data_IF_569555630123
#
_entry.id   IF_569555630123
#
_cell.length_a   1.000
_cell.length_b   1.000
_cell.length_c   1.000
_cell.angle_alpha   90.00
_cell.angle_beta   90.00
_cell.angle_gamma   90.00
#
_symmetry.space_group_name_H-M   'P 1'
#
loop_
_entity.id
_entity.type
_entity.pdbx_description
1 polymer ?
#
# COMPACT_ATOMS: atom_id res chain seq x y z
N UNK A 1 18.06 -16.14 17.93
CA UNK A 1 17.96 -15.93 16.41
C UNK A 1 18.93 -14.63 15.62
N UNK A 2 19.49 -14.26 14.81
CA UNK A 2 19.86 -12.56 14.51
C UNK A 2 19.06 -12.58 13.30
N UNK A 3 18.70 -11.02 13.80
CA UNK A 3 18.20 -10.89 12.35
C UNK A 3 18.93 -10.20 11.58
N UNK A 4 18.95 -10.39 10.15
CA UNK A 4 19.32 -10.26 8.87
C UNK A 4 19.03 -8.80 8.26
N UNK A 5 19.59 -7.88 8.45
CA UNK A 5 19.18 -7.34 7.72
C UNK A 5 20.15 -6.29 6.22
N UNK A 6 19.49 -6.06 5.36
CA UNK A 6 19.97 -5.66 4.02
C UNK A 6 19.73 -4.26 4.40
N UNK A 7 21.16 -3.23 4.08
CA UNK A 7 21.53 -2.17 3.57
C UNK A 7 21.15 -1.72 3.01
N UNK A 8 19.90 -0.59 2.21
CA UNK A 8 19.86 0.18 0.76
C UNK A 8 20.19 1.68 0.85
N UNK A 9 20.88 1.80 0.11
CA UNK A 9 21.20 3.66 -0.28
C UNK A 9 20.35 4.31 -0.82
N UNK A 10 19.90 5.10 -0.45
CA UNK A 10 18.36 5.71 -0.96
C UNK A 10 19.07 6.85 -1.80
N UNK A 11 18.30 8.09 -3.00
CA UNK A 11 18.68 8.45 -3.76
C UNK A 11 19.35 9.65 -2.75
N UNK A 12 19.30 10.16 -1.48
CA UNK A 12 19.78 10.95 -0.46
C UNK A 12 21.17 10.47 -0.09
N UNK A 13 21.31 9.69 -0.24
CA UNK A 13 22.74 8.94 0.28
C UNK A 13 22.76 8.41 1.64
N UNK A 14 21.18 7.95 2.16
CA UNK A 14 20.96 7.48 3.59
C UNK A 14 21.02 6.09 3.33
N UNK A 15 21.55 5.50 4.55
CA UNK A 15 21.49 4.28 4.40
C UNK A 15 19.95 3.60 5.00
N UNK A 16 19.37 2.62 4.46
CA UNK A 16 18.03 2.31 5.47
C UNK A 16 18.42 0.79 5.45
N UNK A 17 17.97 0.43 6.54
CA UNK A 17 17.84 -1.31 7.25
C UNK A 17 16.70 -1.54 6.46
N UNK A 18 16.71 -2.93 5.71
CA UNK A 18 15.22 -3.90 6.00
C UNK A 18 15.68 -5.19 5.95
N UNK A 19 14.63 -5.78 6.16
CA UNK A 19 14.86 -7.43 6.90
C UNK A 19 13.27 -8.03 5.72
N UNK A 20 14.06 -9.26 5.35
CA UNK A 20 12.96 -10.22 4.14
C UNK A 20 11.61 -10.29 5.59
N UNK A 21 10.58 -9.80 5.18
CA UNK A 21 9.05 -10.53 5.91
C UNK A 21 9.06 -11.78 5.75
N UNK A 22 8.90 -12.75 7.15
CA UNK A 22 8.55 -13.97 6.96
C UNK A 22 7.76 -14.15 5.95
N UNK A 23 6.61 -13.44 5.65
CA UNK A 23 5.31 -14.45 4.95
C UNK A 23 5.48 -13.83 3.96
N UNK A 24 6.46 -13.91 2.31
CA UNK A 24 6.41 -13.74 1.40
C UNK A 24 7.64 -13.03 0.64
N UNK A 25 8.70 -12.96 2.28
CA UNK A 25 10.13 -12.14 1.63
C UNK A 25 10.36 -11.11 1.52
N UNK A 26 9.16 -10.04 1.26
CA UNK A 26 9.35 -8.86 0.74
C UNK A 26 10.01 -8.08 1.82
N UNK A 27 10.69 -6.93 1.09
CA UNK A 27 11.86 -5.96 1.88
C UNK A 27 10.60 -4.70 2.97
N UNK A 28 11.35 -4.93 4.30
CA UNK A 28 10.26 -4.68 4.88
C UNK A 28 11.37 -3.73 6.28
N UNK A 29 11.28 -2.36 6.22
CA UNK A 29 12.10 -1.37 7.07
C UNK A 29 12.21 -2.06 8.43
N UNK A 30 13.36 -1.71 8.87
CA UNK A 30 13.59 -1.52 10.29
C UNK A 30 12.60 -1.29 11.37
N UNK A 31 12.45 -0.13 11.11
CA UNK A 31 11.30 0.89 11.76
C UNK A 31 9.95 0.44 11.07
N UNK A 32 9.54 -0.20 10.22
CA UNK A 32 7.96 -0.35 9.89
C UNK A 32 7.61 -1.47 10.97
N UNK A 33 6.18 -1.42 10.71
CA UNK A 33 4.99 -2.19 11.70
C UNK A 33 4.35 -3.15 10.45
N UNK A 34 4.81 -4.39 10.60
CA UNK A 34 4.41 -5.35 9.47
C UNK A 34 4.18 -6.56 10.17
N UNK A 35 2.15 -6.85 10.40
CA UNK A 35 2.24 -8.07 10.89
C UNK A 35 2.06 -8.94 10.43
N UNK A 36 2.76 -10.52 11.46
CA UNK A 36 3.07 -11.20 11.08
C UNK A 36 2.69 -12.18 9.88
N UNK A 37 1.34 -11.91 10.23
CA UNK A 37 0.32 -12.54 9.14
C UNK A 37 0.04 -12.14 7.87
N UNK A 38 0.54 -10.71 7.52
CA UNK A 38 0.06 -9.61 6.32
C UNK A 38 1.13 -10.69 5.45
N UNK A 39 1.05 -10.53 3.84
CA UNK A 39 1.99 -11.34 2.58
C UNK A 39 2.97 -9.90 2.40
N UNK A 40 3.71 -9.96 2.31
CA UNK A 40 4.34 -9.29 1.61
C UNK A 40 5.43 -9.79 0.42
N UNK A 41 5.06 -9.62 -0.58
CA UNK A 41 5.36 -10.56 -1.69
C UNK A 41 7.04 -9.79 -2.00
N UNK A 42 7.83 -10.78 -2.30
CA UNK A 42 9.55 -10.85 -2.77
C UNK A 42 10.18 -9.29 -3.28
N UNK A 43 9.21 -8.96 -4.05
CA UNK A 43 9.50 -7.99 -4.65
C UNK A 43 9.25 -6.55 -4.33
N UNK A 44 8.27 -6.52 -3.13
CA UNK A 44 7.77 -5.25 -2.39
C UNK A 44 8.61 -4.66 -1.25
N UNK A 45 8.44 -3.73 -1.36
CA UNK A 45 8.89 -2.85 -0.14
C UNK A 45 8.08 -2.07 0.66
N UNK A 46 8.47 -2.11 2.07
CA UNK A 46 7.80 -1.45 3.16
C UNK A 46 8.51 -0.43 3.82
N UNK A 47 8.72 1.20 3.66
CA UNK A 47 9.06 1.78 3.88
C UNK A 47 9.36 2.02 5.31
N UNK A 48 10.32 3.04 5.85
CA UNK A 48 10.28 3.66 7.06
C UNK A 48 9.18 4.20 7.63
N UNK A 49 8.73 3.78 8.97
CA UNK A 49 7.29 3.94 9.45
C UNK A 49 6.20 3.74 9.08
N UNK A 50 5.98 2.89 7.91
CA UNK A 50 4.68 2.48 7.66
C UNK A 50 4.08 1.43 8.21
N UNK A 51 2.77 1.24 8.33
CA UNK A 51 2.47 0.09 8.88
C UNK A 51 1.33 -0.81 8.12
N UNK A 52 1.41 -1.83 8.60
CA UNK A 52 0.74 -3.09 7.67
C UNK A 52 0.13 -3.85 8.81
N UNK A 53 -1.47 -4.20 8.30
CA UNK A 53 -1.99 -5.22 9.54
C UNK A 53 -2.23 -6.31 9.17
N UNK A 54 -3.07 -6.82 10.24
CA UNK A 54 -3.15 -8.01 9.64
C UNK A 54 -4.13 -9.27 8.80
N UNK A 55 -3.43 -9.95 8.10
CA UNK A 55 -4.23 -10.50 7.00
C UNK A 55 -4.04 -9.84 5.49
N UNK A 56 -3.22 -8.19 5.64
CA UNK A 56 -3.01 -7.91 4.15
C UNK A 56 -2.29 -8.74 3.27
N UNK A 57 -2.35 -8.18 2.03
CA UNK A 57 -1.82 -8.73 0.86
C UNK A 57 -1.00 -7.79 0.08
N UNK A 58 0.49 -7.52 0.00
CA UNK A 58 1.19 -6.57 -0.62
C UNK A 58 1.72 -7.27 -1.70
N UNK A 59 1.47 -6.84 -2.91
CA UNK A 59 1.49 -7.81 -4.62
C UNK A 59 3.10 -7.41 -5.11
N UNK A 60 3.55 -8.09 -5.51
CA UNK A 60 4.62 -8.17 -6.33
C UNK A 60 4.71 -6.90 -7.12
N UNK A 61 6.00 -6.11 -6.84
CA UNK A 61 6.84 -4.96 -7.02
C UNK A 61 5.87 -3.67 -6.57
N UNK A 62 5.04 -3.84 -5.65
CA UNK A 62 4.34 -2.89 -4.77
C UNK A 62 5.39 -2.10 -3.92
N UNK A 63 4.90 -0.69 -3.80
CA UNK A 63 5.80 0.13 -2.71
C UNK A 63 4.72 0.74 -1.95
N UNK A 64 4.58 0.11 -0.74
CA UNK A 64 3.94 0.79 0.82
C UNK A 64 5.20 2.62 1.45
N UNK A 65 5.16 3.43 1.12
CA UNK A 65 6.30 4.20 1.33
C UNK A 65 6.12 4.91 2.56
N UNK A 66 6.93 5.46 3.39
CA UNK A 66 7.15 6.45 4.49
C UNK A 66 5.80 6.66 4.94
N UNK A 67 5.52 6.32 6.06
CA UNK A 67 4.71 6.93 7.23
C UNK A 67 3.06 5.77 6.55
N UNK A 68 2.98 5.45 5.58
CA UNK A 68 1.77 5.21 5.10
C UNK A 68 1.13 3.58 5.82
N UNK A 69 -0.33 4.00 5.97
CA UNK A 69 -0.62 2.96 6.86
C UNK A 69 -1.68 1.91 5.90
N UNK A 70 -1.92 0.45 6.18
CA UNK A 70 -2.20 -0.18 5.17
C UNK A 70 -2.96 -1.06 6.14
N UNK A 71 -4.44 -0.79 6.33
CA UNK A 71 -5.63 -1.45 6.82
C UNK A 71 -5.57 -2.95 7.02
N UNK A 72 -5.75 -3.55 8.30
CA UNK A 72 -6.02 -5.23 8.31
C UNK A 72 -6.94 -5.81 7.14
N UNK A 73 -6.43 -6.60 6.25
CA UNK A 73 -7.15 -7.27 5.17
C UNK A 73 -6.94 -6.34 4.07
N UNK A 74 -6.07 -5.47 3.60
CA UNK A 74 -6.26 -4.60 2.56
C UNK A 74 -5.63 -5.85 1.54
N UNK A 75 -5.76 -5.40 0.01
CA UNK A 75 -5.04 -6.33 -1.04
C UNK A 75 -5.22 -5.52 -1.78
N UNK A 76 -3.33 -5.27 -1.57
CA UNK A 76 -2.51 -4.51 -2.64
C UNK A 76 -2.22 -5.09 -4.09
N UNK A 77 -2.28 -5.20 -4.86
CA UNK A 77 -2.12 -5.51 -6.52
C UNK A 77 -0.61 -5.79 -6.92
N UNK A 78 -0.49 -5.99 -8.23
CA UNK A 78 0.56 -5.79 -8.26
C UNK A 78 1.22 -4.44 -8.75
N UNK A 79 2.80 -3.99 -8.80
CA UNK A 79 3.04 -2.46 -9.07
C UNK A 79 2.17 -1.67 -8.49
N UNK A 80 2.15 -1.77 -7.22
CA UNK A 80 1.15 -0.28 -6.47
C UNK A 80 1.74 0.85 -5.84
N UNK A 81 2.08 1.87 -5.97
CA UNK A 81 2.66 3.03 -5.21
C UNK A 81 1.73 3.58 -3.97
N UNK A 82 1.77 3.41 -2.77
CA UNK A 82 1.39 4.28 -1.92
C UNK A 82 1.77 4.54 -1.34
N UNK A 83 1.50 6.10 -1.27
CA UNK A 83 2.15 7.29 -1.47
C UNK A 83 2.81 7.13 0.32
N UNK A 84 3.37 8.58 0.56
CA UNK A 84 3.53 8.69 1.90
C UNK A 84 2.44 9.21 2.90
N UNK A 85 2.63 8.67 3.89
CA UNK A 85 1.19 9.06 5.08
C UNK A 85 0.11 8.95 4.22
N UNK A 86 -0.31 7.73 3.21
CA UNK A 86 -1.19 7.85 2.68
C UNK A 86 -1.82 6.26 3.61
N UNK A 87 -3.42 6.24 3.97
CA UNK A 87 -4.29 5.52 4.75
C UNK A 87 -4.65 4.70 3.82
N UNK A 88 -5.05 3.23 3.86
CA UNK A 88 -6.04 2.31 3.53
C UNK A 88 -6.83 1.41 4.40
N UNK A 89 -8.01 1.75 4.35
CA UNK A 89 -8.51 1.37 5.34
C UNK A 89 -9.04 -0.17 5.32
N UNK A 90 -9.20 -0.84 6.03
CA UNK A 90 -9.32 -2.19 6.14
C UNK A 90 -10.49 -2.67 5.47
N UNK A 91 -10.03 -4.42 4.70
CA UNK A 91 -10.42 -4.96 3.43
C UNK A 91 -10.51 -3.88 2.36
N UNK A 92 -10.11 -2.89 2.13
CA UNK A 92 -10.22 -2.40 0.22
C UNK A 92 -9.60 -3.26 -0.05
N UNK A 93 -9.54 -2.83 -1.43
CA UNK A 93 -8.91 -3.39 -2.43
C UNK A 93 -8.56 -2.99 -3.47
N UNK A 94 -6.85 -2.97 -3.94
CA UNK A 94 -6.64 -2.05 -4.75
C UNK A 94 -5.68 -2.56 -6.08
N UNK A 95 -6.39 -2.07 -7.23
CA UNK A 95 -6.28 -2.86 -8.65
C UNK A 95 -4.71 -2.49 -8.39
N UNK A 96 -4.19 -3.43 -9.92
CA UNK A 96 -2.75 -3.63 -10.05
C UNK A 96 -2.27 -2.11 -10.79
N UNK A 97 -1.30 -1.90 -10.60
CA UNK A 97 -0.42 -0.44 -11.58
C UNK A 97 -1.47 0.78 -11.11
N UNK A 98 -1.54 0.76 -9.73
CA UNK A 98 -2.44 2.07 -9.42
C UNK A 98 -1.26 2.95 -8.27
N UNK A 99 -1.78 4.18 -8.41
CA UNK A 99 -0.93 5.36 -7.54
C UNK A 99 -1.89 5.58 -6.66
N UNK A 100 -1.70 5.56 -4.91
CA UNK A 100 -2.07 6.40 -4.25
C UNK A 100 -0.93 7.62 -3.86
N UNK A 101 -2.01 8.81 -3.98
CA UNK A 101 -0.90 10.04 -3.51
C UNK A 101 -0.47 10.00 -1.82
N UNK A 102 0.40 10.90 -1.93
CA UNK A 102 0.54 11.06 -0.42
C UNK A 102 -0.10 11.76 0.03
N UNK A 103 -0.72 10.89 1.28
CA UNK A 103 -1.66 11.45 2.80
C UNK A 103 -2.96 11.44 1.67
N UNK A 104 -3.28 10.39 0.79
CA UNK A 104 -4.58 10.37 0.01
C UNK A 104 -5.54 9.13 1.12
N UNK A 105 -6.33 9.54 1.26
CA UNK A 105 -7.34 8.13 2.07
C UNK A 105 -7.90 7.28 1.69
N UNK A 106 -8.17 6.37 1.24
CA UNK A 106 -9.04 5.40 0.87
C UNK A 106 -9.55 4.54 2.26
N UNK A 107 -11.44 4.70 2.25
CA UNK A 107 -12.19 4.15 3.38
C UNK A 107 -12.06 2.54 3.26
N UNK A 108 -12.63 2.37 4.65
CA UNK A 108 -12.34 0.78 4.51
C UNK A 108 -13.68 -0.06 3.44
N UNK A 109 -13.00 -1.33 2.83
CA UNK A 109 -13.70 -1.44 1.92
C UNK A 109 -13.89 -1.23 0.33
N UNK A 110 -13.56 -0.20 0.41
CA UNK A 110 -13.25 0.36 -1.23
C UNK A 110 -12.57 -0.35 -2.17
N UNK A 111 -13.15 -0.54 -2.79
CA UNK A 111 -12.65 -1.04 -4.53
C UNK A 111 -11.97 0.08 -5.44
N UNK A 112 -10.60 0.02 -5.63
CA UNK A 112 -10.46 0.76 -6.50
C UNK A 112 -9.31 -0.10 -8.24
N UNK A 113 -9.96 0.77 -8.71
CA UNK A 113 -9.96 -0.06 -9.94
C UNK A 113 -8.62 -0.08 -10.71
N UNK A 114 -7.65 -0.93 -11.44
CA UNK A 114 -6.77 -1.46 -11.85
C UNK A 114 -6.17 0.34 -13.03
N UNK A 115 -5.27 0.42 -12.71
CA UNK A 115 -4.54 1.94 -13.26
C UNK A 115 -4.78 3.23 -12.68
N UNK A 116 -5.81 3.29 -11.74
CA UNK A 116 -5.98 4.28 -11.14
C UNK A 116 -5.15 4.96 -10.46
N UNK A 117 -5.30 6.31 -10.69
CA UNK A 117 -4.79 7.40 -9.82
C UNK A 117 -5.27 8.43 -9.04
N UNK A 118 -5.19 8.01 -7.73
CA UNK A 118 -5.63 9.07 -6.55
C UNK A 118 -4.69 9.91 -6.37
N UNK A 119 -4.86 10.81 -6.53
CA UNK A 119 -4.08 12.65 -6.19
C UNK A 119 -3.93 12.77 -4.68
N UNK A 120 -2.66 13.28 -4.63
CA UNK A 120 -2.28 13.79 -3.09
C UNK A 120 -3.24 14.31 -2.16
N UNK A 121 -3.43 13.99 -1.13
CA UNK A 121 -4.47 14.32 0.16
C UNK A 121 -5.82 14.10 -0.86
N UNK A 122 -6.12 13.28 -1.66
CA UNK A 122 -7.54 12.93 -1.95
C UNK A 122 -8.38 12.02 -0.97
N UNK A 123 -9.65 12.48 -0.96
CA UNK A 123 -10.32 11.29 -0.12
C UNK A 123 -11.43 10.83 -1.03
N UNK A 124 -10.95 9.16 -0.86
CA UNK A 124 -11.79 7.87 -1.55
C UNK A 124 -12.71 7.67 -0.83
N UNK A 125 -14.55 8.07 -0.28
CA UNK A 125 -15.24 7.29 0.51
C UNK A 125 -16.50 6.50 -0.04
N UNK A 126 -16.86 6.22 0.38
CA UNK A 126 -17.95 5.01 0.17
C UNK A 126 -18.34 5.74 -0.88
N UNK A 127 -18.36 5.51 -2.23
CA UNK A 127 -19.38 6.31 -2.93
C UNK A 127 -21.00 5.64 -3.16
N UNK A 128 -21.53 6.93 -2.91
CA UNK A 128 -23.26 7.02 -2.64
C UNK A 128 -23.54 6.82 -4.32
N UNK A 129 -24.40 5.60 -4.69
CA UNK A 129 -25.34 5.36 -5.56
C UNK A 129 -24.71 6.57 -6.54
N UNK A 130 -24.28 6.38 -7.70
CA UNK A 130 -24.59 8.10 -8.99
C UNK A 130 -25.83 8.16 -9.48
N UNK A 131 -26.62 8.13 -9.64
CA UNK A 131 -27.19 9.12 -10.63
C UNK A 131 -26.92 8.73 -11.91
N UNK A 132 -26.90 7.86 -13.20
CA UNK A 132 -26.64 7.85 -14.24
C UNK A 132 -25.30 7.75 -14.46
N UNK A 133 -24.64 8.07 -14.51
CA UNK A 133 -23.53 8.01 -14.55
C UNK A 133 -23.17 7.73 -14.74
N UNK A 134 -22.94 7.14 -14.64
CA UNK A 134 -21.99 7.25 -14.67
C UNK A 134 -21.63 7.48 -15.09
N UNK A 135 -22.42 7.67 -15.69
CA UNK A 135 -20.63 7.27 -15.76
C UNK A 135 -20.05 7.26 -15.53
N UNK A 136 -20.68 7.25 -16.29
CA UNK A 136 -19.58 7.42 -15.87
C UNK A 136 -19.32 6.56 -15.77
N UNK A 137 -19.10 6.19 -16.20
CA UNK A 137 -18.56 6.02 -15.89
C UNK A 137 -18.18 6.13 -15.42
N UNK A 138 -18.90 6.06 -16.56
CA UNK A 138 -18.39 6.08 -16.25
C UNK A 138 -17.58 6.27 -16.11
N UNK A 139 -18.25 5.97 -16.03
CA UNK A 139 -17.68 5.27 -15.82
C UNK A 139 -17.25 5.62 -15.12
N UNK A 140 -17.85 5.20 -16.33
CA UNK A 140 -17.35 5.20 -15.20
C UNK A 140 -17.19 5.53 -15.15
N UNK A 141 -17.73 5.27 -15.72
CA UNK A 141 -17.42 4.79 -15.22
C UNK A 141 -17.20 5.40 -15.19
#
# INVERSE_FOLDING_TARGET
MSKIYVEIENEFGELARYKHHQNGRGFVSATSVVDPTAFVESSAFVEPDAKVGSGAWIGAGSWIDRGAVVGAGVFIGANVHVGQEARIGRGAKIGSHTRIGDRAMIVDGMHIAHDTVVGDDEQIRRSAPRPGRETGFAKAA
#
